data_IF_809847961126
#
_entry.id   IF_809847961126
#
_cell.length_a   1.000
_cell.length_b   1.000
_cell.length_c   1.000
_cell.angle_alpha   90.00
_cell.angle_beta   90.00
_cell.angle_gamma   90.00
#
_symmetry.space_group_name_H-M   'P 1'
#
loop_
_entity.id
_entity.type
_entity.pdbx_description
1 polymer ?
#
# COMPACT_ATOMS: atom_id res chain seq x y z
N UNK A 1 9.61 0.71 -15.89
CA UNK A 1 9.38 0.50 -14.39
C UNK A 1 9.00 -0.80 -14.47
N UNK A 2 9.61 -1.20 -13.59
CA UNK A 2 9.19 -2.69 -13.11
C UNK A 2 9.00 -2.76 -11.32
N UNK A 3 7.93 -3.10 -10.54
CA UNK A 3 7.99 -3.25 -9.00
C UNK A 3 7.35 -4.20 -8.50
N UNK A 4 7.86 -4.82 -7.29
CA UNK A 4 7.54 -6.05 -6.77
C UNK A 4 7.40 -5.62 -4.68
N UNK A 5 6.11 -5.88 -4.85
CA UNK A 5 5.68 -5.26 -3.40
C UNK A 5 5.24 -6.32 -2.44
N UNK A 6 5.15 -6.45 -1.27
CA UNK A 6 4.82 -7.34 -0.44
C UNK A 6 3.78 -6.09 0.56
N UNK A 7 2.34 -6.58 1.33
CA UNK A 7 2.37 -6.19 2.08
C UNK A 7 2.03 -7.41 3.35
N UNK A 8 1.43 -7.27 4.83
CA UNK A 8 0.59 -7.56 5.49
C UNK A 8 0.44 -6.43 6.86
N UNK A 9 -0.12 -6.72 7.24
CA UNK A 9 -1.21 -5.80 8.76
C UNK A 9 -0.97 -6.18 10.00
N UNK A 10 -0.60 -5.64 10.65
CA UNK A 10 -0.62 -5.96 12.45
C UNK A 10 -1.51 -4.66 12.50
N UNK A 11 -2.51 -4.82 13.04
CA UNK A 11 -3.94 -4.01 13.47
C UNK A 11 -4.27 -3.95 14.84
N UNK A 12 -3.98 -2.86 15.85
CA UNK A 12 -4.35 -2.81 17.29
C UNK A 12 -5.25 -1.96 17.51
N UNK A 13 -5.96 -2.31 18.47
CA UNK A 13 -7.41 -1.56 19.02
C UNK A 13 -7.08 -0.33 19.82
N UNK A 14 -7.59 0.73 19.79
CA UNK A 14 -6.89 1.78 20.64
C UNK A 14 -7.85 3.01 21.12
N UNK A 15 -9.10 2.16 21.27
CA UNK A 15 -9.79 2.92 22.20
C UNK A 15 -10.83 3.30 21.04
N UNK A 16 -11.25 4.65 20.87
CA UNK A 16 -11.52 5.44 19.64
C UNK A 16 -10.99 5.06 18.18
N UNK A 17 -9.55 4.41 18.25
CA UNK A 17 -9.39 4.26 17.06
C UNK A 17 -8.47 2.88 16.71
N UNK A 18 -8.40 2.85 15.42
CA UNK A 18 -7.59 0.85 14.95
C UNK A 18 -6.45 1.36 14.30
N UNK A 19 -5.19 1.31 14.79
CA UNK A 19 -3.97 1.55 14.86
C UNK A 19 -3.43 0.17 13.51
N UNK A 20 -3.36 0.87 11.99
CA UNK A 20 -2.82 -0.56 10.94
C UNK A 20 -1.23 -0.33 10.73
N UNK A 21 -0.84 -1.02 11.29
CA UNK A 21 0.83 -0.83 10.78
C UNK A 21 0.94 -1.39 9.28
N UNK A 22 1.34 -1.03 8.36
CA UNK A 22 1.54 -1.70 7.11
C UNK A 22 2.75 -2.42 6.98
N UNK A 23 3.33 -3.76 7.29
CA UNK A 23 4.30 -3.86 7.63
C UNK A 23 4.55 -4.83 5.88
N UNK A 24 6.40 -4.61 5.66
CA UNK A 24 6.13 -5.07 4.34
C UNK A 24 7.38 -3.89 3.62
N UNK A 25 8.10 -4.50 2.52
CA UNK A 25 8.91 -3.37 1.30
C UNK A 25 7.97 -3.46 0.20
N UNK A 26 8.12 -2.68 -0.44
CA UNK A 26 8.45 -2.45 -2.27
C UNK A 26 9.51 -2.21 -2.61
N UNK A 27 9.86 -2.60 -3.66
CA UNK A 27 10.74 -2.30 -4.76
C UNK A 27 10.83 -2.18 -6.17
N UNK A 28 11.01 -0.97 -6.28
CA UNK A 28 10.89 -0.26 -7.89
C UNK A 28 11.78 -0.27 -8.60
N UNK A 29 11.73 -0.63 -9.72
CA UNK A 29 13.31 -1.42 -10.53
C UNK A 29 12.80 -0.48 -11.66
N UNK A 30 13.63 1.08 -11.54
CA UNK A 30 13.96 1.99 -13.24
C UNK A 30 15.04 1.09 -14.05
N UNK A 31 14.30 0.72 -15.16
CA UNK A 31 14.83 -0.33 -16.07
C UNK A 31 16.21 0.91 -16.87
N UNK A 32 15.70 2.04 -17.25
CA UNK A 32 16.73 2.84 -18.15
C UNK A 32 17.86 3.41 -17.67
N UNK A 33 17.20 3.73 -16.35
CA UNK A 33 18.88 4.20 -15.14
C UNK A 33 19.24 2.91 -14.30
N UNK A 34 19.00 1.71 -14.51
CA UNK A 34 19.04 0.69 -13.42
C UNK A 34 19.52 0.91 -12.62
N UNK A 35 18.10 1.47 -11.88
CA UNK A 35 18.29 2.19 -10.34
C UNK A 35 17.07 1.23 -9.59
N UNK A 36 17.33 0.82 -8.13
CA UNK A 36 16.46 0.14 -7.78
C UNK A 36 15.94 1.22 -6.13
N UNK A 37 14.84 1.41 -6.30
CA UNK A 37 14.66 2.41 -5.09
C UNK A 37 13.63 1.25 -4.01
N UNK A 38 13.88 1.30 -2.92
CA UNK A 38 13.50 -0.15 -1.88
C UNK A 38 12.73 1.50 -1.31
N UNK A 39 11.53 0.56 -0.70
CA UNK A 39 10.41 1.71 0.26
C UNK A 39 9.77 1.19 0.91
N UNK A 40 9.02 1.53 1.99
CA UNK A 40 8.72 1.06 3.04
C UNK A 40 6.94 1.92 3.15
N UNK A 41 6.04 1.38 3.87
CA UNK A 41 4.74 1.53 3.99
C UNK A 41 4.29 2.81 5.01
N UNK A 42 3.27 3.28 4.71
CA UNK A 42 2.90 4.26 6.09
C UNK A 42 1.76 3.22 6.59
N UNK A 43 1.73 3.38 8.05
CA UNK A 43 1.05 3.35 8.79
C UNK A 43 -0.80 4.07 8.44
N UNK A 44 -1.39 2.83 9.03
CA UNK A 44 -3.21 3.79 8.50
C UNK A 44 -4.07 3.92 9.81
N UNK A 45 -4.79 4.83 9.71
CA UNK A 45 -5.08 4.98 11.39
C UNK A 45 -6.77 4.92 11.01
N UNK A 46 -7.94 4.10 11.05
CA UNK A 46 -8.95 4.44 11.23
C UNK A 46 -9.20 4.98 12.76
N UNK A 47 -9.76 6.72 12.72
CA UNK A 47 -10.49 7.27 13.74
C UNK A 47 -12.07 7.27 13.81
N UNK A 48 -12.71 7.98 14.95
CA UNK A 48 -13.74 7.77 15.23
C UNK A 48 -14.77 6.68 15.17
N UNK A 49 -14.25 5.46 15.35
CA UNK A 49 -14.75 4.58 14.95
C UNK A 49 -16.07 3.63 15.80
N UNK A 50 -16.28 4.61 16.92
CA UNK A 50 -17.57 4.32 17.74
C UNK A 50 -18.48 5.75 17.06
N UNK A 51 -18.21 6.76 16.20
CA UNK A 51 -19.22 7.85 15.57
C UNK A 51 -19.09 7.77 14.42
N UNK A 52 -18.54 8.78 13.67
CA UNK A 52 -18.44 8.66 11.96
C UNK A 52 -17.30 8.24 11.44
N UNK A 53 -16.28 7.02 11.49
CA UNK A 53 -15.08 6.82 11.24
C UNK A 53 -14.51 7.34 9.69
N UNK A 54 -13.17 7.86 9.51
CA UNK A 54 -12.52 8.43 9.02
C UNK A 54 -10.88 7.70 8.92
N UNK A 55 -10.02 7.77 7.85
CA UNK A 55 -9.12 7.08 7.85
C UNK A 55 -8.22 8.27 7.27
N UNK A 56 -6.76 8.27 8.38
CA UNK A 56 -5.73 9.20 8.10
C UNK A 56 -3.99 8.00 8.05
N UNK A 57 -3.50 8.66 7.59
CA UNK A 57 -2.29 7.60 7.33
C UNK A 57 -1.14 8.99 8.13
N UNK A 58 0.25 7.59 8.77
CA UNK A 58 0.68 8.76 9.82
C UNK A 58 1.96 7.61 9.57
N UNK A 59 2.96 8.19 10.31
CA UNK A 59 4.21 7.29 10.58
C UNK A 59 4.97 7.75 9.28
N UNK A 60 6.58 6.97 9.18
CA UNK A 60 7.54 7.50 8.46
C UNK A 60 7.62 6.60 7.19
N UNK A 61 7.96 7.11 5.93
CA UNK A 61 8.29 6.33 4.96
C UNK A 61 9.83 6.19 4.18
N UNK A 62 9.93 5.77 4.31
CA UNK A 62 12.11 5.51 3.66
C UNK A 62 11.89 5.07 2.43
N UNK A 63 12.61 5.78 1.74
CA UNK A 63 12.99 5.32 0.14
C UNK A 63 13.85 5.79 0.22
N UNK A 64 14.87 4.39 -0.63
CA UNK A 64 16.23 4.22 -0.57
C UNK A 64 16.85 4.12 -2.26
N UNK A 65 17.72 4.44 -2.92
CA UNK A 65 18.17 3.68 -3.85
C UNK A 65 19.98 3.70 -3.70
N UNK A 66 20.21 2.72 -3.40
CA UNK A 66 21.91 2.42 -3.26
C UNK A 66 23.00 2.56 -4.48
N UNK A 67 22.35 2.97 -5.31
CA UNK A 67 23.08 2.77 -6.57
C UNK A 67 23.12 4.50 -7.00
N UNK A 68 22.32 5.53 -7.02
CA UNK A 68 22.47 7.14 -6.95
C UNK A 68 22.83 7.90 -5.48
N UNK A 69 22.85 6.89 -4.37
CA UNK A 69 22.97 7.48 -3.00
C UNK A 69 21.80 8.21 -2.47
N UNK A 70 20.67 8.46 -3.47
CA UNK A 70 19.81 9.02 -2.48
C UNK A 70 19.28 8.50 -1.82
N UNK A 71 18.17 8.96 -0.48
CA UNK A 71 17.18 8.42 -0.09
C UNK A 71 16.03 9.81 0.39
N UNK A 72 15.01 9.40 0.56
CA UNK A 72 13.80 10.40 1.05
C UNK A 72 13.28 9.68 2.08
N UNK A 73 13.18 10.86 3.17
CA UNK A 73 12.14 10.35 4.50
C UNK A 73 10.70 11.51 4.26
N UNK A 74 9.69 10.40 4.21
CA UNK A 74 8.12 10.87 3.89
C UNK A 74 7.50 10.81 5.18
N UNK A 75 6.95 11.81 6.16
CA UNK A 75 6.43 12.06 6.82
C UNK A 75 4.90 11.84 7.04
N UNK A 76 4.26 11.28 7.28
CA UNK A 76 2.84 11.27 7.30
C UNK A 76 2.38 12.00 8.35
N UNK A 77 1.56 12.84 8.56
CA UNK A 77 1.46 13.32 10.37
C UNK A 77 0.07 13.04 10.40
N UNK A 78 -0.19 12.46 11.74
CA UNK A 78 -1.46 12.15 12.22
C UNK A 78 -2.30 13.44 12.64
N UNK A 79 -3.41 13.89 12.42
CA UNK A 79 -3.40 14.98 13.43
C UNK A 79 -3.59 15.39 15.07
N UNK A 80 -2.87 16.70 15.17
CA UNK A 80 -2.77 16.65 16.22
C UNK A 80 -4.31 16.73 16.77
N UNK A 81 -3.69 16.71 18.53
CA UNK A 81 -5.24 16.76 19.60
C UNK A 81 -5.92 18.15 19.45
N UNK A 82 -4.90 19.21 19.01
CA UNK A 82 -5.59 20.36 19.24
C UNK A 82 -5.59 21.26 18.11
N UNK A 83 -6.53 21.05 17.24
CA UNK A 83 -6.96 22.38 15.69
C UNK A 83 -5.43 21.15 14.69
N UNK A 84 -5.53 21.63 14.04
CA UNK A 84 -4.64 21.12 12.53
C UNK A 84 -5.33 20.78 11.51
N UNK A 85 -4.68 20.56 10.26
CA UNK A 85 -4.93 20.15 8.65
C UNK A 85 -5.10 18.83 9.31
N UNK A 86 -5.99 17.94 8.26
CA UNK A 86 -5.91 16.32 8.08
C UNK A 86 -4.57 16.15 6.88
N UNK A 87 -3.84 15.15 6.84
CA UNK A 87 -3.48 14.29 5.49
C UNK A 87 -2.24 15.14 5.32
N UNK A 88 -1.79 16.03 6.22
CA UNK A 88 -0.64 16.66 6.87
C UNK A 88 0.94 15.71 5.85
N UNK A 89 1.71 15.70 5.09
CA UNK A 89 2.68 15.43 4.70
C UNK A 89 4.32 16.48 4.80
N UNK A 90 5.05 15.80 4.85
CA UNK A 90 6.48 16.42 5.01
C UNK A 90 7.47 15.53 4.42
N UNK A 91 8.83 15.89 3.79
CA UNK A 91 9.26 14.59 3.09
C UNK A 91 10.96 15.66 2.72
N UNK A 92 11.63 14.80 3.31
CA UNK A 92 13.47 15.54 3.14
C UNK A 92 13.80 14.24 2.27
N UNK A 93 14.56 14.75 1.20
CA UNK A 93 15.29 14.08 0.29
C UNK A 93 17.19 14.62 0.27
N UNK A 94 17.88 13.52 0.81
CA UNK A 94 19.12 13.63 1.17
C UNK A 94 20.15 12.72 0.28
N UNK A 95 21.27 13.08 -0.32
CA UNK A 95 22.08 12.83 -1.09
C UNK A 95 23.11 12.12 0.36
N UNK A 96 23.07 10.76 0.70
CA UNK A 96 23.47 10.24 1.41
C UNK A 96 25.22 10.10 1.31
N UNK A 97 25.84 10.19 0.55
CA UNK A 97 27.73 10.44 0.53
C UNK A 97 28.23 12.22 0.97
N UNK A 98 27.13 12.90 0.61
CA UNK A 98 27.56 14.58 0.74
C UNK A 98 26.63 15.10 1.85
N UNK A 99 25.68 13.98 2.91
CA UNK A 99 24.99 14.70 3.73
C UNK A 99 23.85 16.08 3.46
N UNK A 100 23.87 16.33 2.04
CA UNK A 100 23.47 17.54 1.58
C UNK A 100 21.72 16.87 1.21
N UNK A 101 20.39 17.62 2.15
CA UNK A 101 19.36 18.29 1.72
C UNK A 101 18.94 18.72 0.06
N UNK A 102 18.59 17.76 -0.62
CA UNK A 102 18.83 18.70 -2.59
C UNK A 102 16.98 18.93 -2.75
N UNK A 103 16.08 18.15 -1.45
CA UNK A 103 14.73 18.25 -1.90
C UNK A 103 14.51 18.54 -0.41
N UNK A 104 13.14 19.33 -0.59
CA UNK A 104 12.21 19.37 0.84
C UNK A 104 11.01 19.46 0.33
N UNK A 105 9.72 18.94 0.56
CA UNK A 105 8.70 18.97 0.56
C UNK A 105 7.60 18.75 1.41
N UNK A 106 6.47 19.17 0.94
CA UNK A 106 5.03 19.67 2.53
C UNK A 106 3.82 20.04 1.19
N UNK A 107 2.94 19.57 2.78
CA UNK A 107 1.30 20.23 1.81
C UNK A 107 0.56 19.17 2.50
N UNK A 108 -0.61 18.57 1.90
CA UNK A 108 -1.50 17.36 1.83
C UNK A 108 -1.41 16.23 0.84
N UNK A 109 -1.12 15.27 1.00
CA UNK A 109 -1.12 13.87 0.27
C UNK A 109 -2.06 13.88 -0.62
N UNK A 110 -3.49 14.32 -0.46
CA UNK A 110 -4.31 14.20 -1.32
C UNK A 110 -5.01 15.82 -1.75
N UNK A 111 -4.50 16.75 -1.65
CA UNK A 111 -4.60 18.08 -1.90
C UNK A 111 -3.53 18.56 -2.90
N UNK A 112 -2.56 19.67 -2.43
CA UNK A 112 -1.47 20.26 -3.16
C UNK A 112 -0.38 19.82 -2.09
N UNK A 113 1.34 19.65 -2.78
CA UNK A 113 2.14 19.39 -2.48
C UNK A 113 3.36 20.72 -2.90
N UNK A 114 4.29 21.03 -2.06
CA UNK A 114 4.93 22.18 -2.71
C UNK A 114 6.39 21.69 -2.51
N UNK A 115 7.76 21.30 -3.41
CA UNK A 115 8.68 21.08 -3.34
C UNK A 115 9.46 22.25 -3.40
N UNK A 116 10.81 22.36 -2.49
CA UNK A 116 11.71 23.06 -2.38
C UNK A 116 12.66 22.70 -2.86
N UNK A 117 14.16 22.77 -3.82
CA UNK A 117 14.79 22.56 -3.99
C UNK A 117 16.45 23.05 -3.84
N UNK A 118 17.49 22.64 -3.76
CA UNK A 118 18.18 23.06 -3.17
C UNK A 118 18.87 24.63 -3.95
N UNK A 119 18.80 24.26 -5.08
CA UNK A 119 18.44 25.78 -6.22
C UNK A 119 17.60 26.64 -5.72
N UNK A 120 16.91 26.82 -4.80
CA UNK A 120 16.14 28.05 -4.47
C UNK A 120 14.64 27.62 -5.58
N UNK A 121 14.34 26.68 -6.42
CA UNK A 121 13.65 26.43 -7.01
C UNK A 121 12.28 25.74 -6.33
N UNK A 122 11.14 26.20 -6.36
CA UNK A 122 9.90 25.73 -6.17
C UNK A 122 8.89 24.95 -7.31
N UNK A 123 8.42 23.90 -6.80
CA UNK A 123 7.49 22.96 -7.75
C UNK A 123 6.26 23.11 -7.35
N UNK A 124 5.30 23.58 -7.11
CA UNK A 124 3.38 22.66 -6.66
C UNK A 124 3.39 21.82 -7.65
N UNK A 125 2.28 20.85 -7.18
CA UNK A 125 1.87 19.38 -7.77
C UNK A 125 0.97 19.54 -6.97
N UNK A 126 -0.55 19.95 -7.55
CA UNK A 126 -1.73 20.02 -7.17
C UNK A 126 -2.37 18.27 -7.67
N UNK A 127 -2.44 17.63 -6.70
CA UNK A 127 -2.70 15.95 -6.75
C UNK A 127 -4.45 15.74 -7.32
N UNK A 128 -5.32 17.10 -7.06
CA UNK A 128 -6.56 17.06 -7.47
C UNK A 128 -6.65 16.99 -9.09
N UNK A 129 -5.92 17.65 -9.76
CA UNK A 129 -5.85 17.61 -11.33
C UNK A 129 -5.16 16.44 -11.81
N UNK A 130 -4.34 15.80 -11.11
CA UNK A 130 -3.46 14.32 -11.77
C UNK A 130 -4.67 13.84 -12.97
N UNK A 131 -4.25 13.28 -13.85
CA UNK A 131 -5.54 12.34 -14.29
C UNK A 131 -5.22 10.75 -13.68
N UNK A 132 -6.66 10.26 -13.51
CA UNK A 132 -7.15 8.80 -13.16
C UNK A 132 -6.79 7.98 -13.95
N UNK A 133 -5.76 7.11 -13.82
CA UNK A 133 -5.55 5.85 -14.74
C UNK A 133 -6.25 5.08 -14.26
N UNK A 134 -7.43 4.20 -14.91
CA UNK A 134 -7.77 3.27 -14.57
C UNK A 134 -7.32 2.03 -14.59
N UNK A 135 -6.85 1.12 -13.98
CA UNK A 135 -6.36 -0.31 -14.60
C UNK A 135 -7.51 -0.88 -15.44
N UNK A 136 -7.39 -1.44 -16.37
CA UNK A 136 -8.30 -2.39 -17.33
C UNK A 136 -8.12 -3.94 -16.98
N UNK A 137 -9.18 -3.77 -16.71
CA UNK A 137 -9.37 -5.55 -15.86
C UNK A 137 -10.72 -6.25 -16.73
N UNK A 138 -10.39 -7.69 -17.08
CA UNK A 138 -11.36 -8.67 -17.61
C UNK A 138 -12.30 -8.60 -17.45
N UNK A 139 -13.52 -8.81 -18.35
CA UNK A 139 -14.66 -9.31 -17.41
C UNK A 139 -14.96 -10.20 -16.76
N UNK A 140 -15.61 -10.31 -16.18
CA UNK A 140 -15.54 -11.43 -14.63
C UNK A 140 -15.59 -12.79 -15.26
N UNK A 141 -16.56 -12.59 -16.25
CA UNK A 141 -16.91 -14.20 -17.31
C UNK A 141 -15.63 -14.75 -17.56
N UNK A 142 -14.45 -13.50 -17.75
CA UNK A 142 -12.88 -14.38 -18.67
C UNK A 142 -12.17 -14.75 -17.63
N UNK A 143 -12.51 -14.20 -16.08
CA UNK A 143 -11.86 -14.42 -14.41
C UNK A 143 -12.26 -15.71 -14.21
N UNK A 144 -10.90 -16.24 -13.55
CA UNK A 144 -10.20 -17.74 -12.93
C UNK A 144 -11.26 -17.31 -11.35
N UNK A 145 -11.91 -18.48 -10.64
CA UNK A 145 -12.50 -18.32 -9.36
C UNK A 145 -11.78 -17.84 -8.27
N UNK A 146 -10.28 -17.76 -8.47
CA UNK A 146 -9.94 -17.10 -7.51
C UNK A 146 -9.10 -15.35 -8.10
N UNK A 147 -9.30 -15.36 -8.82
CA UNK A 147 -9.42 -13.71 -9.40
C UNK A 147 -10.48 -12.72 -8.23
N UNK A 148 -9.75 -12.03 -7.71
CA UNK A 148 -10.67 -10.92 -6.74
C UNK A 148 -11.95 -10.61 -6.88
N UNK A 149 -12.38 -9.98 -8.05
CA UNK A 149 -13.47 -9.94 -8.35
C UNK A 149 -14.66 -10.77 -8.81
N UNK A 150 -14.02 -12.01 -9.14
CA UNK A 150 -14.91 -12.74 -9.19
C UNK A 150 -15.40 -13.76 -8.11
N UNK A 151 -14.54 -13.65 -7.17
CA UNK A 151 -14.26 -14.68 -5.92
C UNK A 151 -15.21 -13.68 -4.78
N UNK A 152 -15.25 -12.47 -5.39
CA UNK A 152 -15.56 -11.72 -4.21
C UNK A 152 -17.25 -10.87 -5.17
N UNK A 153 -17.43 -12.11 -6.05
CA UNK A 153 -18.82 -11.03 -6.96
C UNK A 153 -19.69 -10.63 -5.76
N UNK A 154 -20.35 -11.93 -5.26
CA UNK A 154 -21.47 -12.10 -4.41
C UNK A 154 -21.70 -10.79 -3.62
N UNK A 155 -20.45 -10.87 -2.64
CA UNK A 155 -20.73 -10.11 -1.55
C UNK A 155 -20.72 -8.67 -1.96
N UNK A 156 -19.68 -8.21 -3.44
CA UNK A 156 -19.72 -6.88 -3.80
C UNK A 156 -21.11 -6.55 -4.61
N UNK A 157 -22.07 -7.43 -4.77
CA UNK A 157 -23.28 -7.29 -5.75
C UNK A 157 -24.05 -6.51 -4.27
N UNK A 158 -23.98 -7.93 -3.51
CA UNK A 158 -25.10 -7.31 -2.08
C UNK A 158 -24.61 -6.12 -1.32
N UNK A 159 -23.26 -5.51 -0.81
CA UNK A 159 -22.88 -4.06 -0.51
C UNK A 159 -23.27 -3.02 -1.35
N UNK A 160 -23.18 -3.38 -2.75
CA UNK A 160 -23.46 -2.25 -3.35
C UNK A 160 -25.50 -1.95 -3.46
N UNK A 161 -26.29 -3.33 -2.93
CA UNK A 161 -27.43 -2.91 -3.33
C UNK A 161 -27.82 -2.31 -1.42
N UNK A 162 -26.84 -2.45 -0.89
CA UNK A 162 -27.51 -2.05 0.68
C UNK A 162 -28.01 -3.52 1.68
N UNK A 163 -27.91 -4.53 1.14
CA UNK A 163 -28.44 -5.54 1.38
C UNK A 163 -27.14 -6.38 2.75
N UNK A 164 -27.21 -5.75 4.20
CA UNK A 164 -25.72 -6.01 4.60
C UNK A 164 -26.20 -7.59 5.54
N UNK A 165 -27.21 -8.05 5.62
CA UNK A 165 -27.38 -9.32 5.94
C UNK A 165 -26.90 -10.23 4.74
N UNK A 166 -27.12 -10.13 3.13
CA UNK A 166 -26.83 -11.36 2.13
C UNK A 166 -25.56 -11.12 2.15
N UNK A 167 -24.67 -9.68 2.23
CA UNK A 167 -23.06 -9.35 2.36
C UNK A 167 -22.28 -10.31 3.14
N UNK A 168 -23.55 -10.24 4.14
CA UNK A 168 -22.74 -11.33 5.34
C UNK A 168 -22.69 -13.11 5.52
N UNK A 169 -23.52 -13.14 4.80
CA UNK A 169 -24.50 -14.75 4.70
C UNK A 169 -23.33 -15.15 3.66
N UNK A 170 -22.88 -14.44 2.30
CA UNK A 170 -21.97 -14.70 1.13
C UNK A 170 -20.53 -14.56 1.70
N UNK A 171 -19.96 -13.68 2.35
CA UNK A 171 -18.51 -13.78 2.99
C UNK A 171 -18.45 -14.74 4.18
N UNK A 172 -19.62 -15.28 5.11
CA UNK A 172 -19.31 -16.45 5.54
C UNK A 172 -19.30 -17.91 4.85
N UNK A 173 -19.98 -17.91 4.04
CA UNK A 173 -19.72 -19.31 2.91
C UNK A 173 -18.46 -18.95 2.49
N UNK A 174 -18.18 -17.99 2.25
CA UNK A 174 -16.28 -17.76 1.42
C UNK A 174 -15.59 -18.00 2.16
N UNK A 175 -15.30 -17.96 3.39
CA UNK A 175 -14.39 -17.56 4.62
C UNK A 175 -14.46 -18.99 5.01
N UNK A 176 -15.49 -19.90 5.68
CA UNK A 176 -15.76 -21.33 6.03
C UNK A 176 -15.38 -22.20 5.02
N UNK A 177 -15.93 -22.07 3.54
CA UNK A 177 -14.54 -22.62 2.23
C UNK A 177 -13.41 -22.85 2.66
N UNK A 178 -12.54 -21.56 2.96
CA UNK A 178 -11.21 -21.55 2.93
C UNK A 178 -10.65 -22.07 4.35
N UNK A 179 -11.63 -21.80 5.40
CA UNK A 179 -11.22 -22.98 6.49
C UNK A 179 -11.09 -24.18 6.73
N UNK A 180 -12.25 -24.86 5.95
CA UNK A 180 -12.21 -25.93 5.32
C UNK A 180 -11.46 -26.45 4.47
N UNK A 181 -10.42 -25.82 3.87
CA UNK A 181 -9.65 -26.27 2.73
C UNK A 181 -8.38 -26.35 3.57
N UNK A 182 -8.06 -25.21 4.61
CA UNK A 182 -6.85 -25.16 5.45
C UNK A 182 -7.04 -26.61 6.36
N UNK A 183 -7.94 -26.93 6.93
CA UNK A 183 -7.89 -27.55 7.50
C UNK A 183 -7.68 -29.23 6.63
N UNK A 184 -7.97 -29.43 5.75
CA UNK A 184 -7.75 -30.29 4.59
C UNK A 184 -6.13 -30.11 4.37
N UNK A 185 -5.92 -29.17 4.08
CA UNK A 185 -3.93 -28.98 4.25
C UNK A 185 -3.78 -29.56 5.22
N UNK A 186 -3.59 -28.98 6.58
CA UNK A 186 -3.20 -29.36 7.39
C UNK A 186 -3.53 -31.17 7.98
N UNK A 187 -4.43 -31.54 7.68
CA UNK A 187 -4.87 -33.16 7.82
C UNK A 187 -3.78 -33.87 6.83
N UNK A 188 -3.72 -32.94 5.80
CA UNK A 188 -2.75 -34.01 4.79
C UNK A 188 -1.08 -33.13 4.34
N UNK A 189 -0.89 -32.46 5.51
CA UNK A 189 0.68 -32.02 5.70
C UNK A 189 0.77 -31.36 4.69
N UNK A 190 0.03 -30.78 3.47
CA UNK A 190 0.52 -30.26 2.54
C UNK A 190 0.70 -28.93 2.68
N UNK A 191 1.77 -28.46 2.44
CA UNK A 191 1.61 -26.62 2.33
C UNK A 191 0.74 -25.84 1.52
N UNK A 192 0.13 -24.46 1.87
CA UNK A 192 0.00 -23.32 0.88
C UNK A 192 0.98 -23.41 0.15
N UNK A 193 1.16 -23.22 -1.23
CA UNK A 193 2.01 -22.75 -2.33
C UNK A 193 1.86 -21.55 -2.81
N UNK A 194 2.12 -20.16 -2.52
CA UNK A 194 1.80 -18.81 -3.90
C UNK A 194 1.80 -19.75 -4.93
N UNK A 195 1.10 -19.16 -6.03
CA UNK A 195 1.34 -19.17 -7.57
C UNK A 195 2.43 -18.46 -8.02
N UNK A 196 2.35 -16.92 -7.93
CA UNK A 196 3.54 -16.49 -8.41
C UNK A 196 4.63 -15.58 -7.53
N UNK A 197 4.48 -16.00 -6.55
CA UNK A 197 5.56 -15.00 -5.53
C UNK A 197 6.09 -16.26 -4.62
N UNK A 198 7.59 -16.18 -4.74
CA UNK A 198 8.14 -16.94 -3.94
C UNK A 198 8.98 -16.22 -2.21
N UNK A 199 9.29 -17.11 -1.11
CA UNK A 199 9.65 -16.54 0.03
C UNK A 199 10.98 -16.32 -0.44
N UNK A 200 11.89 -15.26 0.22
CA UNK A 200 13.12 -15.02 -0.12
C UNK A 200 13.46 -13.78 1.51
N UNK A 201 14.02 -14.86 2.50
CA UNK A 201 14.22 -14.15 3.80
C UNK A 201 12.70 -13.89 4.63
N UNK A 202 12.88 -12.90 4.75
CA UNK A 202 11.32 -12.08 5.22
C UNK A 202 10.39 -11.89 4.01
N UNK A 203 10.58 -11.49 2.98
CA UNK A 203 9.99 -11.17 1.99
C UNK A 203 9.19 -12.18 1.29
N UNK A 204 8.95 -11.35 -0.12
CA UNK A 204 8.04 -11.91 -1.12
C UNK A 204 8.77 -11.42 -2.53
N UNK A 205 8.80 -12.19 -3.56
CA UNK A 205 9.49 -11.94 -4.37
C UNK A 205 8.93 -12.43 -5.85
N UNK A 206 8.35 -11.96 -6.70
CA UNK A 206 7.68 -11.98 -7.97
C UNK A 206 8.30 -13.44 -8.71
N UNK A 207 7.94 -14.40 -9.15
CA UNK A 207 8.35 -15.57 -9.63
C UNK A 207 9.49 -15.74 -11.24
N UNK A 208 9.00 -14.87 -11.75
CA UNK A 208 9.31 -14.02 -13.25
C UNK A 208 9.53 -13.01 -13.16
N UNK A 209 10.26 -12.02 -12.47
CA UNK A 209 10.43 -10.40 -12.76
C UNK A 209 11.18 -10.05 -14.32
N UNK A 210 10.88 -9.49 -14.56
CA UNK A 210 11.16 -8.96 -16.43
C UNK A 210 12.54 -7.90 -15.86
N UNK A 211 13.45 -8.16 -14.39
CA UNK A 211 15.05 -7.24 -14.33
C UNK A 211 15.73 -8.54 -14.08
N UNK A 212 15.54 -9.86 -14.15
CA UNK A 212 16.26 -10.96 -13.88
C UNK A 212 16.58 -11.64 -15.36
N UNK A 213 16.22 -11.12 -16.22
CA UNK A 213 16.70 -11.71 -17.70
C UNK A 213 18.09 -11.30 -18.34
N UNK A 214 19.08 -12.06 -17.69
CA UNK A 214 19.84 -12.23 -18.00
C UNK A 214 21.10 -13.16 -17.64
#
# INVERSE_FOLDING_TARGET
>A
MCANVHVWTKSKFMGMSIGVSMVGEGILYLMEQEEEYVFTLPCAYARSILTIPWVELGGKVNIHCAKSGYSATVTFHTKPFYGGKVHRVTAEVKHNPTGMIVCKAQGEWNGTLEFTYSNGETKIIDTTKLPIIHKKIRPIAKQGPFESRHLWQQVTSALKEGNIALATDHKHFLEERQRAEERQRAASNTPWKPKYFMKEGDGWVYCDPLWKTH
#
